data_IF_242365842310
#
_entry.id   IF_242365842310
#
_cell.length_a   1.000
_cell.length_b   1.000
_cell.length_c   1.000
_cell.angle_alpha   90.00
_cell.angle_beta   90.00
_cell.angle_gamma   90.00
#
_symmetry.space_group_name_H-M   'P 1'
#
loop_
_entity.id
_entity.type
_entity.pdbx_description
1 polymer ?
#
# COMPACT_ATOMS: atom_id res chain seq x y z
N UNK A 1 15.04 10.14 27.56
CA UNK A 1 13.38 10.29 25.95
C UNK A 1 13.85 9.13 25.21
N UNK A 2 12.85 8.77 25.53
CA UNK A 2 12.49 7.44 24.81
C UNK A 2 11.87 7.77 23.44
N UNK A 3 12.85 8.37 22.48
CA UNK A 3 12.71 7.90 20.83
C UNK A 3 12.18 6.36 20.60
N UNK A 4 10.86 6.50 20.70
CA UNK A 4 10.04 5.30 20.43
C UNK A 4 9.56 5.75 18.96
N UNK A 5 10.43 5.34 17.72
CA UNK A 5 10.21 5.25 16.93
C UNK A 5 8.84 4.15 16.11
N UNK A 6 7.83 4.88 15.62
CA UNK A 6 6.33 3.93 15.65
C UNK A 6 7.17 2.43 15.60
N UNK A 7 6.47 1.76 15.94
CA UNK A 7 6.43 -0.16 15.43
C UNK A 7 6.39 -0.38 14.73
N UNK A 8 7.80 -0.85 14.07
CA UNK A 8 7.66 -0.77 13.02
C UNK A 8 7.02 -1.48 11.45
N UNK A 9 6.46 -1.89 12.04
CA UNK A 9 5.07 -2.20 11.09
C UNK A 9 3.95 -1.55 11.15
N UNK A 10 3.27 -0.07 11.93
CA UNK A 10 2.23 0.53 11.80
C UNK A 10 1.93 0.93 11.01
N UNK A 11 2.50 0.80 9.63
CA UNK A 11 1.67 1.47 8.32
C UNK A 11 2.16 0.18 7.38
N UNK A 12 2.00 -0.89 7.72
CA UNK A 12 1.79 -2.65 7.34
C UNK A 12 0.27 -2.77 8.01
N UNK A 13 0.43 -2.35 9.44
CA UNK A 13 -1.05 -2.70 10.26
C UNK A 13 -2.12 -1.72 9.22
N UNK A 14 -1.81 -0.65 9.02
CA UNK A 14 -2.90 0.11 8.30
C UNK A 14 -3.14 -0.30 6.77
N UNK A 15 -2.09 -0.87 6.20
CA UNK A 15 -2.23 -1.58 4.79
C UNK A 15 -3.42 -2.49 5.12
N UNK A 16 -3.18 -3.31 6.35
CA UNK A 16 -3.64 -4.39 6.18
C UNK A 16 -5.21 -4.12 6.59
N UNK A 17 -5.26 -3.07 7.40
CA UNK A 17 -6.69 -2.92 7.68
C UNK A 17 -7.53 -2.10 6.72
N UNK A 18 -7.15 -1.22 6.08
CA UNK A 18 -7.48 -0.69 4.79
C UNK A 18 -7.81 -1.40 3.43
N UNK A 19 -7.46 -2.53 3.34
CA UNK A 19 -7.67 -3.71 2.65
C UNK A 19 -8.74 -4.49 2.86
N UNK A 20 -8.53 -4.44 4.06
CA UNK A 20 -10.01 -4.88 4.77
C UNK A 20 -11.13 -4.30 4.60
N UNK A 21 -11.12 -3.11 4.81
CA UNK A 21 -12.48 -2.53 5.33
C UNK A 21 -12.57 -2.07 3.37
N UNK A 22 -11.89 -2.25 2.40
CA UNK A 22 -11.97 -2.25 1.36
C UNK A 22 -12.52 -3.66 0.64
N UNK A 23 -12.27 -4.65 0.93
CA UNK A 23 -12.87 -6.36 0.82
C UNK A 23 -14.28 -5.62 1.42
N UNK A 24 -14.62 -5.14 2.28
CA UNK A 24 -15.80 -5.09 3.21
C UNK A 24 -16.98 -4.55 2.12
N UNK A 25 -16.53 -2.87 1.64
CA UNK A 25 -16.97 -2.26 0.69
C UNK A 25 -17.37 -2.88 -0.27
N UNK A 26 -16.79 -3.46 -0.96
CA UNK A 26 -17.08 -3.88 -2.16
C UNK A 26 -17.79 -5.27 -2.28
N UNK A 27 -17.88 -6.18 -1.09
CA UNK A 27 -18.92 -7.30 -0.67
C UNK A 27 -20.29 -6.39 -0.33
N UNK A 28 -20.45 -5.61 0.14
CA UNK A 28 -21.57 -4.60 0.41
C UNK A 28 -22.07 -3.98 -0.56
N UNK A 29 -21.51 -3.67 -2.01
CA UNK A 29 -22.07 -3.02 -3.05
C UNK A 29 -21.94 -1.37 -2.96
N UNK A 30 -20.79 -1.05 -1.87
CA UNK A 30 -20.68 0.57 -1.07
C UNK A 30 -19.94 1.58 -2.80
N UNK A 31 -20.87 2.20 -2.60
CA UNK A 31 -20.05 3.17 -3.43
C UNK A 31 -18.35 3.68 -3.50
N UNK A 32 -18.43 3.58 -5.05
CA UNK A 32 -17.04 3.71 -5.74
C UNK A 32 -16.30 4.60 -4.86
N UNK A 33 -16.21 5.95 -4.88
CA UNK A 33 -15.66 6.23 -4.18
C UNK A 33 -15.22 5.99 -2.40
N UNK A 34 -15.81 5.37 -2.03
CA UNK A 34 -15.48 4.95 -0.79
C UNK A 34 -13.96 3.85 -0.99
N UNK A 35 -14.68 2.80 -1.61
CA UNK A 35 -14.06 1.40 -2.47
C UNK A 35 -12.36 2.33 -2.76
N UNK A 36 -12.33 3.14 -3.45
CA UNK A 36 -11.55 4.10 -4.11
C UNK A 36 -10.45 4.49 -3.13
N UNK A 37 -11.14 5.16 -2.10
CA UNK A 37 -10.35 5.88 -0.93
C UNK A 37 -9.55 4.93 0.08
N UNK A 38 -10.97 3.70 0.26
CA UNK A 38 -10.32 2.38 1.48
C UNK A 38 -9.26 1.43 0.37
N UNK A 39 -9.02 1.64 -0.87
CA UNK A 39 -7.93 1.39 -1.82
C UNK A 39 -6.46 1.89 -1.72
N UNK A 40 -6.87 3.23 -1.56
CA UNK A 40 -5.71 4.19 -2.07
C UNK A 40 -4.93 4.28 -0.53
N UNK A 41 -5.70 4.22 0.40
CA UNK A 41 -5.35 4.27 1.52
C UNK A 41 -4.16 3.39 1.56
N UNK A 42 -4.86 2.11 1.80
CA UNK A 42 -4.26 0.48 1.66
C UNK A 42 -2.93 0.73 0.99
N UNK A 43 -2.99 1.25 -0.32
CA UNK A 43 -1.53 1.60 -1.18
C UNK A 43 -0.50 2.55 -0.79
N UNK A 44 -0.98 3.38 -0.54
CA UNK A 44 -0.38 4.87 0.21
C UNK A 44 0.06 3.96 1.72
N UNK A 45 -0.09 2.87 2.37
CA UNK A 45 0.03 2.64 3.69
C UNK A 45 1.16 1.47 3.50
N UNK A 46 1.20 0.67 2.31
CA UNK A 46 1.72 0.12 2.02
C UNK A 46 3.42 0.67 1.79
N UNK A 47 3.02 1.52 0.78
CA UNK A 47 3.95 2.27 0.13
C UNK A 47 5.32 3.13 0.81
N UNK A 48 4.68 3.62 2.18
CA UNK A 48 5.22 4.40 2.89
C UNK A 48 6.02 2.92 3.92
N UNK A 49 5.36 2.23 4.21
CA UNK A 49 6.10 0.92 5.32
C UNK A 49 7.24 0.41 4.49
N UNK A 50 6.96 0.22 2.90
CA UNK A 50 7.97 0.14 2.27
C UNK A 50 9.05 0.66 2.25
N UNK A 51 9.29 2.05 2.07
CA UNK A 51 9.88 3.07 2.00
C UNK A 51 10.66 3.04 3.34
N UNK A 52 10.40 3.17 4.38
CA UNK A 52 10.70 3.42 5.82
C UNK A 52 11.58 1.80 6.35
N UNK A 53 11.03 0.92 5.74
CA UNK A 53 11.98 -0.55 5.90
C UNK A 53 13.05 -0.50 5.00
N UNK A 54 13.06 0.41 3.82
CA UNK A 54 14.08 0.13 2.91
C UNK A 54 15.28 1.93 3.35
N UNK A 55 14.63 1.87 4.26
CA UNK A 55 15.19 3.42 4.90
C UNK A 55 15.22 4.66 3.84
N UNK A 56 14.46 4.34 3.08
CA UNK A 56 13.87 5.62 2.25
C UNK A 56 13.07 6.36 2.64
N UNK A 57 13.26 8.06 1.94
CA UNK A 57 12.09 9.09 2.67
C UNK A 57 10.64 8.99 2.19
N UNK A 58 9.66 9.32 2.43
CA UNK A 58 7.78 8.99 1.97
C UNK A 58 8.15 10.70 1.69
N UNK A 59 7.97 11.11 0.15
CA UNK A 59 7.85 12.32 0.04
C UNK A 59 6.50 13.09 -0.27
N UNK A 60 5.73 12.47 0.47
CA UNK A 60 4.21 13.34 0.18
C UNK A 60 3.59 12.75 -0.91
N UNK A 61 3.85 12.43 -1.54
CA UNK A 61 3.39 11.93 -3.09
C UNK A 61 3.52 10.47 -3.96
N UNK A 62 1.95 9.53 -3.49
CA UNK A 62 2.40 8.47 -3.68
C UNK A 62 3.12 7.61 -5.32
N UNK A 63 2.92 8.73 -6.34
CA UNK A 63 3.66 8.21 -7.61
C UNK A 63 5.23 8.47 -7.77
N UNK A 64 5.05 9.64 -7.03
CA UNK A 64 7.06 9.95 -6.94
C UNK A 64 7.21 9.00 -5.63
N UNK A 65 6.81 8.57 -4.51
CA UNK A 65 7.13 7.67 -3.83
C UNK A 65 7.43 6.03 -4.54
N UNK A 66 6.75 5.82 -5.71
CA UNK A 66 6.16 4.15 -6.13
C UNK A 66 7.25 4.77 -7.28
N UNK A 67 8.04 5.90 -8.01
CA UNK A 67 9.12 5.75 -8.64
C UNK A 67 10.36 5.71 -8.05
N UNK A 68 10.16 5.84 -6.53
CA UNK A 68 11.68 5.74 -5.88
C UNK A 68 11.97 4.57 -5.55
N UNK A 69 10.84 3.50 -5.56
CA UNK A 69 11.00 2.58 -5.24
C UNK A 69 11.23 1.55 -6.81
N UNK A 70 11.36 2.08 -7.78
CA UNK A 70 10.69 1.50 -8.82
C UNK A 70 10.12 0.77 -9.68
N UNK A 71 9.01 0.82 -8.89
CA UNK A 71 7.66 0.22 -8.79
C UNK A 71 7.02 0.28 -10.30
N UNK A 72 6.87 -0.87 -10.83
CA UNK A 72 6.25 -0.69 -12.70
C UNK A 72 5.17 0.12 -12.57
N UNK A 73 5.15 0.80 -13.51
CA UNK A 73 4.12 1.92 -13.66
C UNK A 73 2.88 1.40 -13.67
N UNK A 74 2.47 0.05 -14.55
CA UNK A 74 1.01 -0.39 -13.94
C UNK A 74 0.57 -0.26 -12.59
N UNK A 75 1.13 -0.25 -11.56
CA UNK A 75 1.11 -0.28 -9.78
C UNK A 75 0.72 1.05 -9.56
N UNK A 76 0.88 1.92 -10.28
CA UNK A 76 0.27 3.53 -10.05
C UNK A 76 -0.72 3.53 -11.25
N UNK A 77 -1.11 3.44 -12.44
CA UNK A 77 -2.66 3.58 -13.43
C UNK A 77 -3.60 2.56 -12.93
N UNK A 78 -3.40 1.52 -12.28
CA UNK A 78 -4.12 0.73 -11.63
C UNK A 78 -4.55 1.63 -10.25
N UNK A 79 -4.62 2.53 -9.96
CA UNK A 79 -5.24 3.54 -8.65
C UNK A 79 -6.15 4.33 -9.55
N UNK A 80 -5.94 4.51 -10.81
CA UNK A 80 -7.12 6.04 -11.31
C UNK A 80 -8.36 5.99 -11.39
N UNK A 81 -8.58 4.47 -12.10
CA UNK A 81 -9.53 4.82 -12.62
C UNK A 81 -10.57 2.76 -12.61
N UNK A 82 -11.81 3.03 -12.30
CA UNK A 82 -12.54 1.71 -12.87
C UNK A 82 -13.18 1.11 -11.51
N UNK A 83 -14.55 0.23 -11.71
CA UNK A 83 -15.08 -0.25 -11.11
C UNK A 83 -14.41 -0.81 -9.94
N UNK A 84 -15.52 -0.51 -8.75
CA UNK A 84 -14.91 -1.31 -7.36
C UNK A 84 -13.80 -2.48 -6.99
N UNK A 85 -14.14 -3.64 -7.62
CA UNK A 85 -14.11 -4.82 -8.13
C UNK A 85 -12.69 -5.14 -8.45
N UNK A 86 -12.29 -3.33 -9.81
CA UNK A 86 -10.57 -3.11 -10.29
C UNK A 86 -9.87 -2.51 -9.27
N UNK A 87 -10.85 -1.87 -8.60
CA UNK A 87 -9.86 -0.85 -7.74
C UNK A 87 -9.54 -2.22 -6.38
N UNK A 88 -9.71 -2.67 -6.34
CA UNK A 88 -9.21 -3.77 -4.77
C UNK A 88 -8.66 -4.53 -5.91
N UNK A 89 -8.46 -5.33 -6.95
CA UNK A 89 -7.87 -5.74 -7.33
C UNK A 89 -6.21 -5.12 -7.69
N UNK A 90 -6.37 -3.69 -8.32
CA UNK A 90 -5.41 -3.34 -8.24
C UNK A 90 -4.73 -2.78 -7.27
N UNK A 91 -5.53 -2.42 -6.02
CA UNK A 91 -4.66 -2.02 -4.31
C UNK A 91 -4.17 -3.56 -4.06
N UNK A 92 -4.82 -4.76 -4.16
CA UNK A 92 -4.09 -5.47 -3.87
C UNK A 92 -2.57 -6.70 -4.82
N UNK A 93 -2.69 -6.12 -5.51
CA UNK A 93 -1.56 -6.27 -6.66
C UNK A 93 -0.76 -5.34 -6.47
N UNK A 94 -0.80 -4.18 -5.89
CA UNK A 94 0.37 -2.99 -5.66
C UNK A 94 0.94 -3.29 -4.53
N UNK A 95 0.15 -3.81 -3.51
CA UNK A 95 0.19 -4.35 -2.04
C UNK A 95 1.31 -5.51 -2.32
N UNK A 96 0.90 -6.68 -2.64
CA UNK A 96 1.49 -8.27 -3.11
C UNK A 96 2.94 -7.20 -3.83
N UNK A 97 3.38 -6.76 -4.49
CA UNK A 97 4.21 -6.09 -5.48
C UNK A 97 5.55 -5.21 -4.22
N UNK A 98 4.48 -4.64 -3.10
CA UNK A 98 5.41 -4.00 -2.15
C UNK A 98 5.95 -4.90 -1.16
N UNK A 99 5.64 -5.97 -0.88
CA UNK A 99 5.94 -7.16 0.16
C UNK A 99 6.97 -8.15 -0.78
N UNK A 100 6.70 -8.25 -2.29
CA UNK A 100 8.00 -9.37 -2.48
C UNK A 100 9.19 -8.14 -2.84
N UNK A 101 8.73 -6.71 -3.50
CA UNK A 101 9.86 -6.03 -3.02
C UNK A 101 10.54 -5.57 -1.70
N UNK A 102 10.10 -6.01 -0.70
CA UNK A 102 11.03 -6.13 0.50
C UNK A 102 11.62 -7.13 0.40
N UNK A 103 11.21 -8.12 0.31
CA UNK A 103 11.82 -9.31 0.55
C UNK A 103 13.31 -9.89 -0.55
N UNK A 104 13.07 -8.83 -1.56
CA UNK A 104 14.11 -8.58 -2.31
C UNK A 104 15.67 -7.79 -1.34
N UNK A 105 15.01 -6.34 -1.06
CA UNK A 105 15.89 -5.28 -0.80
C UNK A 105 16.29 -5.20 0.83
N UNK A 106 15.24 -5.99 1.10
CA UNK A 106 15.09 -5.91 2.73
C UNK A 106 14.74 -7.46 3.67
N UNK A 107 15.68 -8.55 3.47
CA UNK A 107 15.09 -9.68 3.48
C UNK A 107 15.08 -9.94 4.93
N UNK A 108 15.38 -9.53 5.99
CA UNK A 108 15.13 -9.59 7.58
C UNK A 108 14.10 -8.28 8.36
N UNK A 109 13.67 -7.70 7.19
CA UNK A 109 12.26 -6.97 7.23
C UNK A 109 11.48 -6.95 6.22
N UNK A 110 10.48 -8.05 6.15
CA UNK A 110 9.83 -8.78 5.27
C UNK A 110 8.41 -9.20 5.84
N UNK A 111 7.29 -8.77 5.47
CA UNK A 111 6.21 -9.11 5.77
C UNK A 111 5.47 -11.11 5.27
N UNK A 112 4.62 -11.19 5.66
CA UNK A 112 4.13 -12.67 4.98
C UNK A 112 3.18 -11.70 4.65
N UNK A 113 3.21 -12.21 2.90
CA UNK A 113 1.43 -11.73 2.05
C UNK A 113 1.25 -13.09 1.32
#
# INVERSE_FOLDING_TARGET
>A
MMDSAPPRDVFWDHCRNNLGIARLLVHEGRPEALVATACLMAVESACRAALEQSGLPYVGDLEASLRQLAAPRDIWELQQAGAPARRLAGAERAVAWMASYLKRVAPGRTWGY
#
